data_IF_233805675071
#
_entry.id   IF_233805675071
#
_cell.length_a   1.000
_cell.length_b   1.000
_cell.length_c   1.000
_cell.angle_alpha   90.00
_cell.angle_beta   90.00
_cell.angle_gamma   90.00
#
_symmetry.space_group_name_H-M   'P 1'
#
loop_
_entity.id
_entity.type
_entity.pdbx_description
1 polymer ?
#
# COMPACT_ATOMS: atom_id res chain seq x y z
N UNK A 1 7.84 -7.50 8.73
CA UNK A 1 8.61 -6.12 8.64
C UNK A 1 7.96 -5.35 10.08
N UNK A 2 8.74 -5.23 10.77
CA UNK A 2 8.85 -4.63 12.08
C UNK A 2 9.24 -3.21 12.05
N UNK A 3 8.28 -2.00 12.69
CA UNK A 3 8.19 -0.70 13.24
C UNK A 3 9.67 0.20 13.03
N UNK A 4 10.93 -0.70 13.30
CA UNK A 4 12.11 0.00 13.67
C UNK A 4 12.78 0.00 11.98
N UNK A 5 12.21 -1.11 11.26
CA UNK A 5 12.38 -1.30 9.98
C UNK A 5 11.80 -0.23 8.98
N UNK A 6 10.30 -0.25 9.44
CA UNK A 6 9.57 1.00 8.53
C UNK A 6 10.36 2.27 8.92
N UNK A 7 10.75 2.73 9.70
CA UNK A 7 11.11 4.31 10.09
C UNK A 7 12.06 4.32 9.89
N UNK A 8 13.22 3.21 9.40
CA UNK A 8 14.52 2.89 8.58
C UNK A 8 14.24 3.68 7.52
N UNK A 9 13.43 2.69 6.49
CA UNK A 9 13.33 3.13 4.86
C UNK A 9 12.61 4.83 4.73
N UNK A 10 11.50 5.07 5.77
CA UNK A 10 10.70 6.46 5.73
C UNK A 10 12.33 7.69 5.69
N UNK A 11 12.89 7.23 7.00
CA UNK A 11 14.56 8.27 6.73
C UNK A 11 15.18 8.07 5.93
N UNK A 12 15.24 6.66 4.96
CA UNK A 12 16.13 7.04 3.83
C UNK A 12 15.15 7.40 2.77
N UNK A 13 13.92 8.14 2.71
CA UNK A 13 13.50 8.44 1.64
C UNK A 13 12.36 7.81 0.95
N UNK A 14 11.98 6.75 1.10
CA UNK A 14 11.11 5.54 1.04
C UNK A 14 9.73 6.32 1.54
N UNK A 15 8.17 6.19 0.01
CA UNK A 15 7.59 6.33 0.29
C UNK A 15 6.69 5.10 0.76
N UNK A 16 6.09 4.81 1.78
CA UNK A 16 5.00 3.92 2.52
C UNK A 16 4.01 4.09 2.38
N UNK A 17 2.55 3.74 2.41
CA UNK A 17 1.41 3.67 3.12
C UNK A 17 1.46 1.80 3.67
N UNK A 18 1.09 2.12 5.19
CA UNK A 18 0.78 1.39 5.94
C UNK A 18 -0.99 1.10 6.62
N UNK A 19 -1.54 0.63 6.23
CA UNK A 19 -2.77 -0.31 6.27
C UNK A 19 -3.68 -1.15 6.36
N UNK A 20 -4.63 -1.74 6.43
CA UNK A 20 -5.51 -2.91 6.74
C UNK A 20 -5.88 -2.72 5.02
N UNK A 21 -5.35 -4.09 4.25
CA UNK A 21 -5.70 -4.21 2.96
C UNK A 21 -6.91 -4.55 2.98
N UNK A 22 -8.43 -3.96 1.93
CA UNK A 22 -9.52 -4.29 2.28
C UNK A 22 -10.27 -4.93 0.61
N UNK A 23 -9.22 -5.31 -0.24
CA UNK A 23 -9.38 -6.02 -1.26
C UNK A 23 -8.42 -5.47 -2.53
N UNK A 24 -8.72 -5.91 -3.55
CA UNK A 24 -8.67 -5.83 -4.74
C UNK A 24 -9.45 -6.01 -6.52
N UNK A 25 -8.88 -5.06 -7.20
CA UNK A 25 -9.79 -6.07 -8.63
C UNK A 25 -8.85 -5.24 -9.36
N UNK A 26 -8.89 -6.09 -10.60
CA UNK A 26 -8.34 -5.62 -11.87
C UNK A 26 -8.76 -5.46 -12.92
N UNK A 27 -8.81 -4.37 -13.86
CA UNK A 27 -9.40 -4.13 -15.15
C UNK A 27 -8.49 -3.77 -16.32
N UNK A 28 -9.26 -3.57 -17.83
CA UNK A 28 -8.66 -3.28 -18.62
C UNK A 28 -8.47 -1.39 -18.88
N UNK A 29 -7.05 -1.03 -19.09
CA UNK A 29 -7.19 0.45 -19.02
C UNK A 29 -6.42 0.82 -20.20
N UNK A 30 -6.76 1.68 -20.58
CA UNK A 30 -5.19 2.40 -22.16
C UNK A 30 -5.86 3.73 -22.36
N UNK A 31 -4.97 4.37 -22.70
CA UNK A 31 -4.70 5.45 -23.36
C UNK A 31 -4.43 5.79 -24.92
N UNK A 32 -4.43 6.74 -25.67
CA UNK A 32 -3.58 6.95 -26.85
C UNK A 32 -2.85 7.92 -26.49
N UNK A 33 -1.81 7.70 -26.99
CA UNK A 33 -0.21 8.32 -26.75
C UNK A 33 -0.58 9.16 -28.40
N UNK A 34 -0.54 10.69 -28.04
CA UNK A 34 -0.99 12.16 -28.63
C UNK A 34 0.21 12.41 -29.38
N UNK A 35 1.15 12.09 -29.61
CA UNK A 35 2.71 11.99 -30.03
C UNK A 35 2.64 11.30 -31.24
N UNK A 36 2.54 9.51 -31.19
CA UNK A 36 2.48 8.76 -32.05
C UNK A 36 0.86 8.37 -32.56
N UNK A 37 0.02 8.68 -32.05
CA UNK A 37 -1.13 8.30 -32.28
C UNK A 37 -1.68 7.01 -31.95
N UNK A 38 -0.54 5.45 -31.28
CA UNK A 38 -0.75 4.90 -31.00
C UNK A 38 -1.55 4.49 -29.63
N UNK A 39 -2.45 3.41 -30.11
CA UNK A 39 -3.41 3.13 -28.64
C UNK A 39 -2.88 1.85 -27.66
N UNK A 40 -2.08 2.51 -26.65
CA UNK A 40 -1.79 1.10 -25.64
C UNK A 40 -2.51 0.99 -24.78
N UNK A 41 -3.05 -0.21 -24.52
CA UNK A 41 -3.84 -0.66 -23.61
C UNK A 41 -3.33 -1.96 -22.42
N UNK A 42 -3.60 -1.32 -21.56
CA UNK A 42 -2.82 -2.73 -20.02
C UNK A 42 -3.54 -3.23 -18.94
N UNK A 43 -3.33 -4.54 -18.26
CA UNK A 43 -3.95 -4.33 -17.35
C UNK A 43 -3.63 -3.62 -16.32
N UNK A 44 -4.16 -3.24 -15.54
CA UNK A 44 -4.18 -2.45 -14.04
C UNK A 44 -4.84 -3.23 -12.77
N UNK A 45 -4.21 -2.49 -11.48
CA UNK A 45 -4.96 -3.18 -10.82
C UNK A 45 -5.09 -2.24 -9.86
N UNK A 46 -6.72 -1.97 -8.78
CA UNK A 46 -6.49 -1.32 -7.95
C UNK A 46 -6.76 -1.96 -6.88
N UNK A 47 -5.80 -2.00 -5.75
CA UNK A 47 -6.16 -2.21 -4.38
C UNK A 47 -6.51 -1.05 -3.64
N UNK A 48 -7.52 -1.64 -2.33
CA UNK A 48 -8.01 -0.70 -1.99
C UNK A 48 -7.40 -0.76 -0.19
N UNK A 49 -6.54 0.14 0.11
CA UNK A 49 -5.99 0.02 1.82
C UNK A 49 -6.75 1.06 2.83
N UNK A 50 -7.24 0.94 3.75
CA UNK A 50 -7.18 1.67 4.72
C UNK A 50 -6.36 1.88 5.77
N UNK A 51 -5.79 3.25 5.92
CA UNK A 51 -5.21 3.31 6.77
C UNK A 51 -5.26 4.60 8.02
N UNK A 52 -4.73 4.96 8.61
CA UNK A 52 -4.67 5.84 9.61
C UNK A 52 -3.81 7.37 9.04
N UNK A 53 -4.41 8.47 8.94
CA UNK A 53 -3.99 9.54 8.24
C UNK A 53 -4.43 10.71 8.77
N UNK A 54 -3.93 11.70 10.08
CA UNK A 54 -3.93 12.55 10.27
C UNK A 54 -4.91 12.62 11.62
N UNK A 55 -5.02 11.12 12.37
CA UNK A 55 -5.47 10.95 13.72
C UNK A 55 -7.34 10.99 12.62
N UNK A 56 -7.73 10.61 11.90
CA UNK A 56 -8.60 10.43 10.81
C UNK A 56 -8.27 8.65 10.54
N UNK A 57 -9.20 7.64 10.44
CA UNK A 57 -9.26 6.59 9.13
C UNK A 57 -9.68 7.35 7.88
N UNK A 58 -8.78 6.65 6.57
CA UNK A 58 -9.10 6.88 5.39
C UNK A 58 -8.89 6.05 4.87
N UNK A 59 -9.28 6.05 3.60
CA UNK A 59 -9.60 4.84 2.05
C UNK A 59 -8.33 5.64 0.66
N UNK A 60 -6.99 4.69 0.60
CA UNK A 60 -6.17 4.73 -0.07
C UNK A 60 -6.59 3.78 -1.36
N UNK A 61 -6.70 4.59 -2.29
CA UNK A 61 -6.75 3.40 -3.74
C UNK A 61 -5.46 3.89 -4.03
N UNK A 62 -4.53 2.61 -4.15
CA UNK A 62 -3.42 2.28 -5.43
C UNK A 62 -3.20 1.48 -6.38
N UNK A 63 -3.06 2.04 -7.51
CA UNK A 63 -2.64 1.59 -8.99
C UNK A 63 -1.95 1.08 -9.06
N UNK A 64 -1.52 -0.49 -9.45
CA UNK A 64 -0.37 -1.26 -9.99
C UNK A 64 -0.66 -1.38 -11.40
N UNK A 65 0.32 -0.83 -12.23
CA UNK A 65 0.16 -1.53 -13.63
C UNK A 65 0.58 -2.97 -13.99
N UNK A 66 0.43 -3.72 -14.56
CA UNK A 66 0.99 -5.17 -14.87
C UNK A 66 1.78 -5.24 -16.12
N UNK A 67 3.04 -6.12 -15.99
CA UNK A 67 3.67 -5.85 -17.01
C UNK A 67 3.12 -6.37 -18.04
N UNK A 68 3.08 -6.06 -19.47
CA UNK A 68 2.81 -6.60 -20.59
C UNK A 68 2.56 -8.39 -20.82
N UNK A 69 3.69 -8.93 -20.46
CA UNK A 69 3.13 -10.80 -20.35
C UNK A 69 1.37 -10.93 -19.57
N UNK A 70 1.13 -9.92 -18.44
CA UNK A 70 -0.29 -10.60 -18.10
C UNK A 70 -1.12 -9.89 -18.82
N UNK A 71 -2.10 -10.88 -20.02
CA UNK A 71 -2.65 -10.57 -21.11
C UNK A 71 -3.70 -10.13 -20.52
N UNK A 72 -4.32 -10.80 -18.92
CA UNK A 72 -5.94 -10.82 -19.03
C UNK A 72 -6.52 -10.36 -17.52
N UNK A 73 -7.61 -9.81 -17.23
CA UNK A 73 -7.88 -9.30 -16.03
C UNK A 73 -7.55 -11.25 -15.15
N UNK A 74 -8.28 -11.98 -15.69
CA UNK A 74 -8.53 -13.07 -14.88
C UNK A 74 -6.75 -13.27 -14.11
N UNK A 75 -5.83 -13.11 -14.96
CA UNK A 75 -4.31 -13.84 -14.52
C UNK A 75 -4.36 -12.60 -13.65
N UNK A 76 -4.47 -10.99 -14.20
CA UNK A 76 -3.79 -10.55 -13.21
C UNK A 76 -4.62 -10.68 -11.52
N UNK A 77 -5.80 -10.92 -11.34
CA UNK A 77 -6.40 -11.16 -10.32
C UNK A 77 -6.09 -12.46 -9.42
N UNK A 78 -5.48 -13.00 -10.22
CA UNK A 78 -4.79 -14.58 -9.87
C UNK A 78 -3.46 -14.65 -8.81
N UNK A 79 -2.83 -13.18 -9.13
CA UNK A 79 -1.88 -13.10 -8.62
C UNK A 79 -1.59 -12.41 -7.16
N UNK A 80 -3.40 -11.88 -6.51
CA UNK A 80 -4.04 -11.07 -5.69
C UNK A 80 -3.90 -12.66 -4.51
N UNK A 81 -2.71 -12.43 -3.82
CA UNK A 81 -2.24 -13.20 -2.45
C UNK A 81 -2.57 -12.60 -1.19
N UNK A 82 -2.76 -11.57 -1.19
CA UNK A 82 -3.37 -11.04 -0.04
C UNK A 82 -4.68 -10.86 0.94
N UNK A 83 -4.87 -10.71 2.38
CA UNK A 83 -5.94 -11.40 2.74
C UNK A 83 -6.76 -10.13 3.13
N UNK A 84 -7.83 -10.39 2.94
CA UNK A 84 -8.93 -8.50 3.40
C UNK A 84 -8.37 -9.07 5.14
N UNK A 85 -8.72 -7.78 5.70
CA UNK A 85 -8.12 -7.56 7.40
C UNK A 85 -6.87 -7.64 7.51
N UNK A 86 -6.33 -8.42 6.98
CA UNK A 86 -4.45 -8.25 7.47
C UNK A 86 -3.99 -6.81 6.95
N UNK A 87 -2.41 -6.56 7.69
CA UNK A 87 -2.21 -5.63 7.76
C UNK A 87 -0.83 -5.33 7.12
N UNK A 88 -0.50 -4.48 6.06
CA UNK A 88 0.43 -4.45 5.13
C UNK A 88 1.41 -3.02 5.13
N UNK A 89 2.29 -3.00 4.80
CA UNK A 89 3.45 -2.18 4.09
C UNK A 89 2.95 -1.95 2.71
N UNK A 90 2.66 -0.64 1.70
CA UNK A 90 2.44 -1.10 0.66
C UNK A 90 3.29 0.44 0.21
N UNK A 91 4.36 -0.22 -0.69
CA UNK A 91 5.38 0.58 -1.06
C UNK A 91 5.06 1.75 -2.53
N UNK A 92 5.64 2.77 -2.69
CA UNK A 92 4.58 3.53 -3.01
C UNK A 92 5.58 4.62 -4.01
N UNK A 93 5.03 4.86 -5.21
CA UNK A 93 6.31 5.72 -5.99
C UNK A 93 5.58 7.27 -5.29
N UNK A 94 3.84 7.37 -5.80
CA UNK A 94 3.87 8.46 -5.56
C UNK A 94 2.16 8.68 -4.80
N UNK A 95 2.04 9.59 -4.46
CA UNK A 95 0.67 9.60 -3.80
C UNK A 95 -0.74 11.15 -4.12
N UNK A 96 -1.35 11.11 -4.14
CA UNK A 96 -2.08 12.42 -4.08
C UNK A 96 -3.00 12.41 -3.64
N UNK A 97 -3.89 13.50 -2.99
CA UNK A 97 -4.95 13.98 -2.55
C UNK A 97 -6.03 14.31 -3.34
N UNK A 98 -7.10 14.28 -3.83
CA UNK A 98 -8.07 14.77 -4.74
C UNK A 98 -9.58 14.34 -4.42
N UNK A 99 -10.05 15.63 -4.24
CA UNK A 99 -12.02 15.49 -3.81
C UNK A 99 -11.92 14.66 -2.66
N UNK A 100 -11.21 14.79 -1.60
CA UNK A 100 -11.04 14.03 -0.39
C UNK A 100 -11.05 12.36 -0.30
N UNK A 101 -10.29 12.12 -1.41
CA UNK A 101 -9.87 10.71 -1.87
C UNK A 101 -8.12 10.85 -1.68
N UNK A 102 -7.66 9.78 -1.38
CA UNK A 102 -6.07 9.67 -1.42
C UNK A 102 -5.45 8.42 -2.46
N UNK A 103 -5.05 8.77 -3.31
CA UNK A 103 -4.80 8.11 -4.50
C UNK A 103 -2.84 7.90 -4.44
N UNK A 104 -2.64 6.50 -4.60
CA UNK A 104 -1.25 6.09 -4.64
C UNK A 104 -0.84 5.43 -5.92
N UNK A 105 0.46 5.30 -6.16
CA UNK A 105 0.71 4.14 -7.31
C UNK A 105 1.75 3.12 -6.96
N UNK A 106 1.23 2.19 -6.64
CA UNK A 106 2.20 0.84 -6.22
C UNK A 106 3.62 0.80 -6.68
N UNK A 107 4.69 0.81 -6.32
CA UNK A 107 6.37 0.69 -6.87
C UNK A 107 6.47 -0.62 -6.93
N UNK A 108 7.51 -0.96 -7.46
CA UNK A 108 8.16 -2.23 -7.73
C UNK A 108 8.36 -3.03 -6.43
N UNK A 109 8.40 -2.87 -5.72
CA UNK A 109 8.80 -3.32 -3.89
C UNK A 109 7.62 -3.96 -3.89
N UNK A 110 6.35 -3.46 -4.11
CA UNK A 110 5.17 -4.34 -3.64
C UNK A 110 4.65 -3.99 -2.74
N UNK A 111 3.50 -5.15 -2.25
CA UNK A 111 3.53 -5.08 -0.74
C UNK A 111 3.70 -6.21 0.32
N UNK A 112 3.99 -5.94 1.40
CA UNK A 112 4.76 -6.95 2.45
C UNK A 112 4.13 -7.03 3.46
N UNK A 113 4.15 -8.20 4.58
CA UNK A 113 3.52 -8.29 5.54
C UNK A 113 4.24 -7.10 7.07
N UNK A 114 3.52 -6.67 7.87
CA UNK A 114 3.95 -6.39 8.50
C UNK A 114 3.82 -7.12 9.96
N UNK A 115 4.62 -7.55 10.71
CA UNK A 115 5.33 -8.28 11.80
C UNK A 115 4.54 -7.46 13.04
N UNK A 116 3.94 -7.61 13.98
CA UNK A 116 3.52 -6.76 15.07
C UNK A 116 4.70 -7.43 16.50
N UNK A 117 5.38 -6.62 16.08
CA UNK A 117 6.66 -7.46 17.24
C UNK A 117 5.65 -6.68 18.93
N UNK A 118 5.46 -7.76 19.44
CA UNK A 118 4.62 -7.84 20.74
C UNK A 118 5.37 -6.32 21.76
N UNK A 119 5.60 -4.95 21.19
CA UNK A 119 6.33 -4.18 22.52
C UNK A 119 5.88 -4.74 23.96
N UNK A 120 6.82 -5.22 24.64
CA UNK A 120 6.83 -5.86 25.88
C UNK A 120 6.40 -4.58 26.50
N UNK A 121 5.24 -4.26 27.03
CA UNK A 121 4.74 -3.15 28.01
C UNK A 121 5.45 -3.37 29.32
N UNK A 122 6.59 -2.75 29.07
CA UNK A 122 7.59 -2.41 30.41
C UNK A 122 6.82 -1.58 31.22
N UNK A 123 5.69 -1.86 31.96
CA UNK A 123 4.86 -1.11 32.99
C UNK A 123 5.98 0.11 33.58
N UNK A 124 6.39 1.42 33.84
CA UNK A 124 7.31 1.75 34.69
C UNK A 124 6.82 1.53 36.12
N UNK A 125 7.75 0.68 36.95
CA UNK A 125 7.55 0.09 38.16
C UNK A 125 7.75 1.27 38.83
N UNK A 126 6.46 1.46 39.60
CA UNK A 126 6.30 2.22 40.49
C UNK A 126 7.62 1.97 41.36
N UNK A 127 8.55 3.05 41.91
CA UNK A 127 9.44 2.65 42.63
C UNK A 127 8.31 3.17 44.09
N UNK A 128 8.69 2.23 44.64
CA UNK A 128 7.91 1.99 46.48
C UNK A 128 9.52 2.96 47.04
N UNK A 129 8.76 4.50 47.34
CA UNK A 129 9.70 5.36 48.35
C UNK A 129 9.40 4.48 49.96
N UNK A 130 10.26 4.88 50.76
CA UNK A 130 10.06 3.92 51.86
C UNK A 130 9.71 5.53 52.49
N UNK A 131 8.76 5.31 53.15
CA UNK A 131 8.60 6.56 54.52
C UNK A 131 7.36 5.60 55.66
#
# INVERSE_FOLDING_TARGET
>A
MTRAELLEEVLQGVLLIVGEYRGSHAEQAGYVDRKFGNVINYIRAIHLAECSWHGHIDRVMITQRFPEQVASIEQAQATFNYKRGGRYVFYIDWFKRERGQTFASLNDWGIEVIEEVEEASAAPQAREMPF
#
